data_IF_349707522860
#
_entry.id   IF_349707522860
#
_cell.length_a   1.000
_cell.length_b   1.000
_cell.length_c   1.000
_cell.angle_alpha   90.00
_cell.angle_beta   90.00
_cell.angle_gamma   90.00
#
_symmetry.space_group_name_H-M   'P 1'
#
loop_
_entity.id
_entity.type
_entity.pdbx_description
1 polymer ?
#
# COMPACT_ATOMS: atom_id res chain seq x y z
N UNK A 1 58.85 -29.79 17.87
CA UNK A 1 56.98 -30.06 18.00
C UNK A 1 56.77 -28.99 17.46
N UNK A 2 56.22 -28.14 16.58
CA UNK A 2 54.89 -27.35 16.66
C UNK A 2 53.87 -27.38 15.74
N UNK A 3 53.04 -27.97 16.41
CA UNK A 3 51.49 -28.37 15.38
C UNK A 3 50.87 -26.97 15.15
N UNK A 4 51.56 -26.63 13.55
CA UNK A 4 50.47 -25.98 13.04
C UNK A 4 49.10 -25.39 12.92
N UNK A 5 48.51 -24.80 13.77
CA UNK A 5 46.91 -24.64 14.13
C UNK A 5 46.15 -24.19 12.49
N UNK A 6 46.66 -25.45 11.33
CA UNK A 6 45.30 -24.84 10.00
C UNK A 6 44.55 -25.20 10.41
N UNK A 7 43.18 -24.60 11.04
CA UNK A 7 41.60 -25.05 11.12
C UNK A 7 41.27 -23.60 12.12
N UNK A 8 40.34 -22.84 10.81
CA UNK A 8 38.87 -21.55 11.51
C UNK A 8 39.15 -20.40 10.58
N UNK A 9 39.72 -20.43 9.73
CA UNK A 9 39.77 -19.30 8.45
C UNK A 9 38.47 -19.66 7.38
N UNK A 10 38.20 -20.77 7.44
CA UNK A 10 36.69 -21.13 6.52
C UNK A 10 35.48 -21.36 7.10
N UNK A 11 35.78 -21.06 8.37
CA UNK A 11 34.61 -21.09 9.39
C UNK A 11 34.08 -19.95 9.25
N UNK A 12 35.02 -18.52 9.90
CA UNK A 12 34.84 -17.29 9.75
C UNK A 12 34.37 -16.85 8.43
N UNK A 13 34.70 -17.31 7.42
CA UNK A 13 34.01 -16.46 5.92
C UNK A 13 32.81 -17.11 5.96
N UNK A 14 32.47 -18.77 6.21
CA UNK A 14 30.81 -18.92 6.05
C UNK A 14 30.19 -18.15 6.83
N UNK A 15 30.65 -17.98 7.96
CA UNK A 15 30.13 -16.68 8.75
C UNK A 15 29.47 -15.15 8.40
N UNK A 16 30.58 -14.97 7.90
CA UNK A 16 30.81 -13.55 7.45
C UNK A 16 29.59 -13.30 6.49
N UNK A 17 29.66 -14.46 5.19
CA UNK A 17 28.89 -14.56 4.48
C UNK A 17 27.26 -14.90 4.67
N UNK A 18 26.93 -15.60 5.98
CA UNK A 18 25.38 -15.99 6.11
C UNK A 18 24.76 -14.56 6.67
N UNK A 19 25.82 -13.99 7.69
CA UNK A 19 25.47 -12.38 7.72
C UNK A 19 25.05 -11.37 7.21
N UNK A 20 26.01 -11.08 5.63
CA UNK A 20 25.67 -10.44 4.34
C UNK A 20 24.43 -10.69 3.75
N UNK A 21 23.80 -12.09 3.41
CA UNK A 21 22.89 -12.55 3.01
C UNK A 21 21.27 -12.00 3.97
N UNK A 22 21.75 -11.92 5.00
CA UNK A 22 20.53 -11.90 5.57
C UNK A 22 19.83 -9.70 5.61
N UNK A 23 20.99 -9.57 5.49
CA UNK A 23 20.41 -7.90 5.61
C UNK A 23 19.11 -7.58 4.50
N UNK A 24 19.68 -8.11 3.18
CA UNK A 24 18.86 -7.87 1.54
C UNK A 24 17.66 -7.63 1.85
N UNK A 25 17.07 -8.59 2.69
CA UNK A 25 15.31 -8.75 2.70
C UNK A 25 14.87 -7.44 3.69
N UNK A 26 15.49 -7.02 4.95
CA UNK A 26 15.11 -6.54 5.82
C UNK A 26 14.83 -5.29 5.45
N UNK A 27 16.05 -4.94 4.07
CA UNK A 27 15.88 -2.98 3.99
C UNK A 27 14.46 -2.98 3.09
N UNK A 28 14.54 -3.62 1.83
CA UNK A 28 13.45 -4.14 0.90
C UNK A 28 12.09 -4.07 1.62
N UNK A 29 11.72 -4.51 2.57
CA UNK A 29 10.50 -4.08 3.50
C UNK A 29 10.47 -3.24 4.01
N UNK A 30 11.55 -2.20 4.65
CA UNK A 30 11.48 -0.80 5.28
C UNK A 30 11.36 -0.25 3.83
N UNK A 31 12.54 0.16 2.86
CA UNK A 31 12.23 1.07 2.00
C UNK A 31 11.12 1.12 1.08
N UNK A 32 10.01 -0.31 1.40
CA UNK A 32 8.86 -0.36 0.73
C UNK A 32 7.93 0.31 1.81
N UNK A 33 7.62 0.16 3.15
CA UNK A 33 7.20 1.03 4.14
C UNK A 33 7.40 2.35 4.15
N UNK A 34 8.83 2.59 3.55
CA UNK A 34 8.83 4.64 3.28
C UNK A 34 8.27 5.02 2.32
N UNK A 35 8.60 4.28 1.30
CA UNK A 35 7.74 4.83 0.10
C UNK A 35 6.01 4.95 0.03
N UNK A 36 5.45 4.18 0.90
CA UNK A 36 4.15 4.76 1.00
C UNK A 36 4.17 5.31 2.37
N UNK A 37 4.38 5.33 3.51
CA UNK A 37 4.53 6.69 4.48
C UNK A 37 4.90 7.71 3.47
N UNK A 38 5.74 8.00 2.74
CA UNK A 38 6.47 9.36 2.02
C UNK A 38 5.28 9.74 1.28
N UNK A 39 4.43 8.65 0.83
CA UNK A 39 3.45 8.99 -0.15
C UNK A 39 2.21 8.59 0.13
N UNK A 40 1.62 8.07 1.22
CA UNK A 40 0.65 7.98 1.51
C UNK A 40 -0.67 8.71 0.80
N UNK A 41 -0.86 10.02 0.87
CA UNK A 41 -1.87 11.05 0.44
C UNK A 41 -1.80 10.90 -1.32
N UNK A 42 -0.84 10.70 -2.10
CA UNK A 42 -0.76 10.55 -3.65
C UNK A 42 -1.29 9.15 -3.61
N UNK A 43 -1.06 7.87 -2.91
CA UNK A 43 -1.23 6.34 -2.95
C UNK A 43 -3.49 6.74 -2.75
N UNK A 44 -3.70 7.29 -1.40
CA UNK A 44 -5.21 7.49 -1.12
C UNK A 44 -5.64 8.61 -2.37
N UNK A 45 -5.50 9.13 -3.57
CA UNK A 45 -5.65 10.52 -4.06
C UNK A 45 -7.21 10.37 -4.75
N UNK A 46 -7.97 11.64 -4.40
CA UNK A 46 -9.39 11.33 -5.51
C UNK A 46 -10.66 10.50 -4.64
N UNK A 47 -10.34 10.26 -3.58
CA UNK A 47 -11.15 9.52 -2.74
C UNK A 47 -12.47 10.01 -2.51
N UNK A 48 -12.33 11.20 -2.78
CA UNK A 48 -14.22 12.19 -3.06
C UNK A 48 -14.94 11.82 -4.09
N UNK A 49 -14.14 11.00 -4.95
CA UNK A 49 -15.21 11.03 -6.08
C UNK A 49 -15.95 9.63 -5.26
N UNK A 50 -15.66 9.15 -4.59
CA UNK A 50 -16.60 8.21 -3.72
C UNK A 50 -17.49 8.34 -2.82
N UNK A 51 -17.49 9.69 -2.20
CA UNK A 51 -18.12 9.82 -1.10
C UNK A 51 -19.68 10.61 -1.61
N UNK A 52 -20.68 9.72 -1.41
CA UNK A 52 -21.73 10.58 -2.09
C UNK A 52 -22.70 11.48 -0.73
N UNK A 53 -21.86 11.57 0.55
CA UNK A 53 -22.66 12.24 1.47
C UNK A 53 -22.51 13.55 1.27
N UNK A 54 -21.58 13.92 0.37
CA UNK A 54 -21.68 15.56 -0.26
C UNK A 54 -22.23 15.73 -1.44
N UNK A 55 -23.19 14.95 -1.79
CA UNK A 55 -23.59 14.91 -2.99
C UNK A 55 -25.03 15.95 -2.94
N UNK A 56 -25.88 16.88 -3.46
CA UNK A 56 -26.50 17.63 -3.20
C UNK A 56 -27.99 17.05 -3.52
N UNK A 57 -29.09 16.58 -2.46
CA UNK A 57 -29.86 16.16 -2.83
C UNK A 57 -30.77 17.47 -3.69
N UNK A 58 -31.65 16.20 -4.69
CA UNK A 58 -32.24 17.29 -5.58
C UNK A 58 -33.69 18.00 -4.66
N UNK A 59 -33.91 18.49 -5.03
CA UNK A 59 -34.87 19.14 -4.35
C UNK A 59 -36.48 19.13 -4.81
N UNK A 60 -36.88 17.37 -4.79
CA UNK A 60 -37.89 16.96 -5.04
C UNK A 60 -38.99 18.16 -5.16
N UNK A 61 -40.00 18.27 -5.39
CA UNK A 61 -40.90 19.03 -5.32
C UNK A 61 -41.98 18.99 -3.92
N UNK A 62 -41.96 19.38 -3.00
CA UNK A 62 -43.25 18.73 -2.09
C UNK A 62 -44.27 18.37 -2.08
N UNK A 63 -44.55 18.69 -3.16
CA UNK A 63 -46.08 18.28 -3.61
C UNK A 63 -46.21 17.16 -3.79
N UNK A 64 -45.11 16.23 -4.13
CA UNK A 64 -44.76 14.53 -5.12
C UNK A 64 -44.44 13.59 -3.45
N UNK A 65 -44.43 14.09 -2.44
CA UNK A 65 -43.71 13.27 -1.51
C UNK A 65 -43.90 13.67 -0.16
N UNK A 66 -44.92 13.77 0.72
CA UNK A 66 -44.98 14.49 1.95
C UNK A 66 -44.46 13.59 2.80
N UNK A 67 -43.67 12.73 2.66
CA UNK A 67 -43.02 12.26 3.76
C UNK A 67 -41.93 12.01 3.43
N UNK A 68 -40.99 12.70 2.47
CA UNK A 68 -39.79 12.11 1.80
C UNK A 68 -38.73 12.92 3.25
N UNK A 69 -37.86 12.02 3.93
CA UNK A 69 -36.88 12.63 4.63
C UNK A 69 -35.45 12.09 3.97
N UNK A 70 -34.70 13.33 3.37
CA UNK A 70 -33.60 13.02 2.95
C UNK A 70 -32.49 12.44 3.63
N UNK A 71 -31.92 10.74 3.15
CA UNK A 71 -31.22 9.94 3.41
C UNK A 71 -30.00 10.73 3.52
N UNK A 72 -30.01 10.67 4.95
CA UNK A 72 -28.75 11.52 5.87
C UNK A 72 -27.32 10.09 5.30
N UNK A 73 -26.59 10.29 4.21
CA UNK A 73 -25.71 9.70 4.30
C UNK A 73 -24.22 10.21 4.96
N UNK A 74 -24.16 9.07 5.91
CA UNK A 74 -22.41 9.43 6.31
C UNK A 74 -21.76 9.78 5.67
N UNK A 75 -20.65 10.63 6.18
CA UNK A 75 -19.11 10.69 5.51
C UNK A 75 -18.69 9.33 5.44
N UNK A 76 -17.88 8.78 4.22
CA UNK A 76 -17.28 7.07 4.21
C UNK A 76 -15.95 7.55 4.74
N UNK A 77 -15.64 6.52 5.57
CA UNK A 77 -14.52 6.23 6.24
C UNK A 77 -13.38 5.88 5.44
N UNK A 78 -12.10 5.62 5.11
CA UNK A 78 -10.94 5.05 4.53
C UNK A 78 -10.62 3.75 4.91
N UNK A 79 -11.00 2.46 4.48
CA UNK A 79 -10.11 1.48 5.17
C UNK A 79 -9.25 0.55 4.44
N UNK A 80 -7.60 0.96 5.30
CA UNK A 80 -6.43 0.95 4.79
C UNK A 80 -6.59 -1.06 4.73
N UNK A 81 -6.02 -1.62 3.85
CA UNK A 81 -5.95 -3.00 3.89
C UNK A 81 -4.89 -3.34 4.88
N UNK A 82 -4.41 -3.93 5.52
CA UNK A 82 -3.03 -4.02 6.59
C UNK A 82 -2.64 -4.59 5.52
N UNK A 83 -2.44 -6.14 5.03
CA UNK A 83 -1.28 -6.75 4.80
C UNK A 83 -0.86 -6.33 3.00
N UNK A 84 0.38 -5.71 2.90
CA UNK A 84 1.16 -5.79 1.45
C UNK A 84 1.40 -6.85 1.03
N UNK A 85 1.72 -7.05 -0.35
CA UNK A 85 2.55 -7.88 -0.97
C UNK A 85 3.88 -7.41 -1.78
N UNK A 86 4.89 -7.39 -1.84
CA UNK A 86 5.96 -7.07 -2.62
C UNK A 86 6.60 -8.40 -3.03
N UNK A 87 7.01 -7.98 -4.56
CA UNK A 87 7.89 -9.20 -5.35
C UNK A 87 8.34 -9.40 -4.92
N UNK A 88 9.19 -9.76 -4.76
CA UNK A 88 10.89 -9.94 -4.32
C UNK A 88 11.55 -10.24 -6.04
N UNK A 89 12.46 -9.75 -6.43
CA UNK A 89 13.43 -9.58 -7.49
C UNK A 89 14.64 -10.36 -7.39
N UNK A 90 14.26 -11.75 -7.17
CA UNK A 90 15.28 -12.55 -7.17
C UNK A 90 15.22 -13.37 -8.22
N UNK A 91 16.26 -13.54 -9.30
CA UNK A 91 16.93 -13.96 -9.93
C UNK A 91 16.87 -15.88 -9.55
N UNK A 92 15.73 -16.46 -9.22
CA UNK A 92 15.41 -17.54 -9.45
C UNK A 92 15.59 -18.65 -10.22
N UNK A 93 16.58 -19.25 -10.65
CA UNK A 93 16.62 -20.14 -11.83
C UNK A 93 15.29 -21.27 -11.84
N UNK A 94 14.70 -21.46 -10.56
CA UNK A 94 13.28 -21.81 -10.91
C UNK A 94 12.25 -20.91 -11.12
N UNK A 95 11.14 -20.44 -11.24
CA UNK A 95 10.01 -20.21 -12.01
C UNK A 95 9.06 -19.77 -10.97
N UNK A 96 9.82 -19.43 -9.38
CA UNK A 96 8.82 -19.22 -8.64
C UNK A 96 8.97 -18.16 -8.24
N UNK A 97 7.81 -17.18 -8.61
CA UNK A 97 7.73 -15.77 -7.90
C UNK A 97 7.41 -15.70 -6.35
N UNK A 98 8.61 -15.00 -5.60
CA UNK A 98 8.89 -15.16 -4.34
C UNK A 98 8.29 -13.56 -3.49
N UNK A 99 7.44 -13.64 -2.58
CA UNK A 99 6.63 -11.91 -2.30
C UNK A 99 7.15 -12.01 -0.88
N UNK A 100 7.49 -10.75 -0.57
CA UNK A 100 7.93 -10.37 0.91
C UNK A 100 5.78 -9.69 1.35
N UNK A 101 5.71 -9.94 2.57
CA UNK A 101 4.47 -9.92 3.00
C UNK A 101 5.22 -8.60 4.72
N UNK A 102 4.27 -7.06 4.64
CA UNK A 102 4.40 -6.76 5.94
C UNK A 102 2.94 -6.09 5.93
N UNK A 103 2.85 -5.74 7.00
CA UNK A 103 1.16 -5.46 7.86
C UNK A 103 1.93 -3.34 7.89
N UNK A 104 0.65 -3.09 7.63
CA UNK A 104 0.99 -1.71 7.63
C UNK A 104 0.35 -1.44 9.29
N UNK A 105 0.80 -0.60 9.74
CA UNK A 105 0.44 0.03 11.58
C UNK A 105 0.36 1.38 11.01
N UNK A 106 -0.11 1.91 12.47
CA UNK A 106 -1.14 3.15 12.45
C UNK A 106 0.55 4.57 12.37
N UNK A 107 1.57 4.30 12.80
CA UNK A 107 2.56 5.10 12.44
C UNK A 107 2.78 5.42 10.76
N UNK A 108 2.81 4.57 9.99
CA UNK A 108 2.51 4.81 8.73
C UNK A 108 1.82 5.41 7.80
N UNK A 109 0.66 5.79 8.35
CA UNK A 109 0.09 7.11 8.24
C UNK A 109 -0.01 8.40 9.21
N UNK A 110 1.14 8.46 9.75
CA UNK A 110 1.24 10.02 10.25
C UNK A 110 1.21 11.04 9.55
N UNK A 111 1.78 10.39 8.10
CA UNK A 111 1.78 11.79 6.70
C UNK A 111 0.54 12.09 6.72
N UNK A 112 -0.46 11.03 6.66
CA UNK A 112 -1.79 11.48 6.15
C UNK A 112 -2.29 12.63 6.45
N UNK A 113 -3.09 13.53 5.18
CA UNK A 113 -3.37 14.59 5.72
C UNK A 113 -5.07 14.72 4.68
N UNK A 114 -5.83 14.40 5.52
CA UNK A 114 -7.35 14.41 4.97
C UNK A 114 -7.92 14.56 5.40
N UNK A 115 -9.60 15.50 5.50
CA UNK A 115 -10.95 15.24 6.11
C UNK A 115 -11.55 14.20 7.07
N UNK A 116 -11.36 13.20 5.55
CA UNK A 116 -11.71 11.37 5.99
C UNK A 116 -11.31 10.58 7.29
N UNK A 117 -12.27 10.44 8.07
CA UNK A 117 -11.64 9.13 8.92
C UNK A 117 -10.89 7.96 8.10
N UNK A 118 -9.44 7.90 8.33
CA UNK A 118 -8.64 6.75 7.85
C UNK A 118 -8.16 5.25 9.62
N UNK A 119 -8.50 4.57 8.72
CA UNK A 119 -8.78 3.13 9.75
C UNK A 119 -7.75 1.66 8.85
N UNK A 120 -7.15 1.22 9.36
CA UNK A 120 -6.33 -0.10 9.03
C UNK A 120 -6.84 -1.03 9.75
N UNK A 121 -7.49 -1.58 8.52
CA UNK A 121 -9.11 -2.80 8.76
C UNK A 121 -8.08 -4.28 7.54
N UNK A 122 -8.93 -5.50 8.28
CA UNK A 122 -8.49 -6.59 7.61
C UNK A 122 -9.87 -7.22 6.64
N UNK A 123 -9.12 -7.41 5.57
CA UNK A 123 -9.90 -8.03 4.30
C UNK A 123 -10.98 -8.71 4.87
N UNK A 124 -12.02 -8.34 5.15
CA UNK A 124 -13.49 -8.68 5.96
C UNK A 124 -14.52 -8.05 5.96
N UNK A 125 -14.24 -6.93 6.35
CA UNK A 125 -15.76 -5.70 6.33
C UNK A 125 -16.53 -5.49 5.41
N UNK A 126 -17.99 -5.74 5.38
CA UNK A 126 -18.60 -5.21 3.88
C UNK A 126 -19.44 -4.29 4.40
N UNK A 127 -18.60 -3.38 5.05
CA UNK A 127 -19.14 -2.06 5.39
C UNK A 127 -19.52 -1.37 3.98
N UNK A 128 -20.92 -0.70 3.55
CA UNK A 128 -21.06 -0.10 2.51
C UNK A 128 -20.83 1.41 3.10
N UNK A 129 -20.34 1.87 4.16
CA UNK A 129 -19.93 3.02 4.45
C UNK A 129 -18.09 3.32 4.40
N UNK A 130 -17.33 1.93 4.20
CA UNK A 130 -16.18 2.03 3.57
C UNK A 130 -15.07 1.71 2.85
N UNK A 131 -14.79 2.93 2.40
CA UNK A 131 -14.01 3.00 0.96
C UNK A 131 -12.79 2.05 1.19
N UNK A 132 -12.68 0.91 0.95
CA UNK A 132 -11.08 -0.23 0.99
C UNK A 132 -9.78 0.37 -0.18
N UNK A 133 -9.57 0.41 0.81
CA UNK A 133 -7.84 0.81 -0.05
C UNK A 133 -7.02 0.01 0.15
N UNK A 134 -6.60 -1.02 -0.79
CA UNK A 134 -5.58 -2.18 -0.91
C UNK A 134 -4.54 -1.29 -2.14
N UNK A 135 -3.23 -1.93 -1.34
CA UNK A 135 -1.86 -1.73 -2.06
C UNK A 135 -1.43 -3.38 -2.19
N UNK A 136 -1.14 -3.29 -3.58
CA UNK A 136 -0.28 -4.88 -4.22
C UNK A 136 0.47 -4.77 -5.48
N UNK A 137 0.83 -6.25 -5.96
CA UNK A 137 1.96 -5.49 -7.51
C UNK A 137 3.03 -4.62 -6.99
N UNK A 138 3.75 -4.43 -5.51
CA UNK A 138 4.52 -3.69 -5.04
C UNK A 138 6.10 -4.16 -5.99
N UNK A 139 6.82 -3.20 -6.68
CA UNK A 139 7.44 -3.65 -7.08
C UNK A 139 8.48 -2.45 -7.29
N UNK A 140 9.97 -2.99 -6.82
CA UNK A 140 11.44 -2.28 -6.51
C UNK A 140 12.53 -2.77 -7.02
N UNK A 141 12.97 -1.65 -8.11
CA UNK A 141 14.09 -2.48 -8.32
C UNK A 141 15.24 -0.86 -8.70
N UNK A 142 16.69 -1.23 -8.05
CA UNK A 142 17.13 0.06 -7.28
C UNK A 142 16.39 0.88 -7.37
N UNK A 143 16.73 2.44 -8.14
CA UNK A 143 15.62 4.04 -7.80
C UNK A 143 14.37 3.98 -8.17
N UNK A 144 13.93 2.72 -8.59
CA UNK A 144 12.41 3.11 -9.36
C UNK A 144 11.67 2.22 -8.57
N UNK A 145 10.67 1.97 -8.27
CA UNK A 145 8.90 1.58 -8.00
C UNK A 145 8.10 1.75 -8.31
N UNK A 146 7.10 0.57 -8.56
CA UNK A 146 5.71 0.85 -8.76
C UNK A 146 4.89 0.20 -7.63
N UNK A 147 3.70 0.18 -7.80
CA UNK A 147 2.93 0.06 -6.76
C UNK A 147 1.60 0.08 -7.44
N UNK A 148 0.59 -1.17 -7.21
CA UNK A 148 -0.87 -0.81 -8.20
C UNK A 148 -1.85 -0.80 -6.37
N UNK A 149 -2.47 0.08 -6.47
CA UNK A 149 -3.61 0.70 -5.89
C UNK A 149 -5.36 0.30 -5.73
N UNK A 150 -5.63 -0.34 -5.10
CA UNK A 150 -7.26 -0.57 -5.70
C UNK A 150 -8.48 0.00 -4.68
N UNK A 151 -9.31 0.89 -5.23
CA UNK A 151 -9.98 1.67 -4.15
C UNK A 151 -11.55 0.75 -4.33
N UNK A 152 -12.21 0.58 -3.36
CA UNK A 152 -13.61 -0.36 -3.75
C UNK A 152 -14.35 -0.40 -2.53
N UNK A 153 -15.51 0.62 -2.84
CA UNK A 153 -16.61 0.52 -2.18
C UNK A 153 -18.07 -0.08 -2.86
N UNK A 154 -18.74 -0.93 -1.87
CA UNK A 154 -19.41 -1.59 -2.45
C UNK A 154 -19.36 -2.15 -4.17
N UNK A 155 -19.98 -1.85 -4.99
CA UNK A 155 -19.81 -2.46 -6.15
C UNK A 155 -18.98 -1.54 -7.07
N UNK A 156 -18.64 -0.05 -6.92
CA UNK A 156 -17.83 0.85 -7.28
C UNK A 156 -16.37 0.30 -6.91
N UNK A 157 -15.50 0.79 -7.92
CA UNK A 157 -13.91 -0.25 -8.33
C UNK A 157 -13.02 0.95 -8.95
N UNK A 158 -12.39 1.67 -8.33
CA UNK A 158 -11.09 1.94 -9.05
C UNK A 158 -9.30 1.47 -9.05
N UNK A 159 -8.49 1.43 -9.99
CA UNK A 159 -7.71 0.51 -9.66
C UNK A 159 -6.68 1.46 -10.77
N UNK A 160 -5.44 1.82 -10.50
CA UNK A 160 -3.94 2.63 -10.70
C UNK A 160 -3.03 1.86 -10.18
N UNK A 161 -1.84 2.33 -11.45
CA UNK A 161 -0.49 1.82 -11.12
C UNK A 161 0.46 3.53 -10.72
N UNK A 162 0.92 3.17 -9.83
CA UNK A 162 2.10 4.43 -9.62
C UNK A 162 3.10 4.12 -9.34
N UNK A 163 3.75 5.05 -10.05
CA UNK A 163 5.71 4.91 -9.96
C UNK A 163 6.66 6.30 -9.52
N UNK A 164 7.32 5.44 -8.62
CA UNK A 164 8.42 6.18 -8.07
C UNK A 164 9.47 6.31 -8.31
N UNK A 165 10.15 7.45 -8.03
CA UNK A 165 11.91 7.09 -8.09
C UNK A 165 12.68 7.56 -6.94
N UNK A 166 13.32 7.35 -6.91
CA UNK A 166 14.19 7.07 -5.47
C UNK A 166 15.64 8.64 -5.67
N UNK A 167 15.32 9.94 -4.84
CA UNK A 167 16.28 10.77 -4.75
C UNK A 167 16.16 10.82 -3.34
N UNK A 168 17.91 11.15 -3.40
CA UNK A 168 18.59 11.69 -2.04
C UNK A 168 17.66 11.17 -0.74
N UNK A 169 17.24 9.43 -0.78
CA UNK A 169 16.81 9.07 -0.19
C UNK A 169 15.60 8.98 0.10
N UNK A 170 14.50 9.73 -0.62
CA UNK A 170 13.25 10.02 -0.45
C UNK A 170 12.71 9.58 -1.30
N UNK A 171 11.45 8.72 -1.83
CA UNK A 171 10.56 8.33 -2.88
C UNK A 171 9.56 9.29 -3.10
N UNK A 172 10.08 9.73 -4.67
CA UNK A 172 9.31 10.97 -5.38
C UNK A 172 8.58 10.20 -6.66
N UNK A 173 7.09 10.66 -6.44
CA UNK A 173 5.83 10.46 -7.29
C UNK A 173 6.42 10.95 -8.64
N UNK A 174 6.25 9.89 -9.69
CA UNK A 174 6.40 10.46 -11.40
C UNK A 174 5.45 10.62 -11.79
N UNK A 175 4.73 9.38 -11.67
CA UNK A 175 3.50 8.98 -12.60
C UNK A 175 2.52 8.16 -11.95
N UNK A 176 0.96 8.25 -12.72
CA UNK A 176 -0.07 7.55 -12.44
C UNK A 176 -0.75 6.75 -13.33
N UNK A 177 -0.74 5.75 -13.85
CA UNK A 177 -1.83 4.96 -14.84
C UNK A 177 -2.86 4.39 -14.70
N UNK A 178 -3.75 5.13 -15.26
CA UNK A 178 -5.21 4.17 -14.52
C UNK A 178 -5.17 3.04 -15.40
N UNK A 179 -5.71 1.78 -14.94
CA UNK A 179 -5.72 0.23 -14.99
C UNK A 179 -7.45 -0.07 -15.55
N UNK A 180 -8.42 0.42 -14.94
CA UNK A 180 -9.50 0.51 -14.71
C UNK A 180 -10.48 0.69 -13.83
N UNK A 181 -12.09 0.60 -13.72
CA UNK A 181 -13.04 0.78 -13.03
C UNK A 181 -13.69 -0.50 -13.27
N UNK A 182 -14.94 -0.25 -11.96
CA UNK A 182 -15.87 -1.34 -12.00
C UNK A 182 -16.99 -0.72 -10.98
#
# INVERSE_FOLDING_TARGET
MQQYMIGNFKVLRIVIILLLLGCKKQNETEDSRKLITQNINVLIDSVESFDISKMPVSSVSHKDFKNYKPLKVKQMTIGLLDSILVKENKLNKNNETNYLRFNLQKEDLVNFKSHYKIEIVKVNNYDTNVLFVSFFNFSMKGNKSSIEVKKRIGISMIHHKYYFEKENDTWVFKKKEFFGMG
#
